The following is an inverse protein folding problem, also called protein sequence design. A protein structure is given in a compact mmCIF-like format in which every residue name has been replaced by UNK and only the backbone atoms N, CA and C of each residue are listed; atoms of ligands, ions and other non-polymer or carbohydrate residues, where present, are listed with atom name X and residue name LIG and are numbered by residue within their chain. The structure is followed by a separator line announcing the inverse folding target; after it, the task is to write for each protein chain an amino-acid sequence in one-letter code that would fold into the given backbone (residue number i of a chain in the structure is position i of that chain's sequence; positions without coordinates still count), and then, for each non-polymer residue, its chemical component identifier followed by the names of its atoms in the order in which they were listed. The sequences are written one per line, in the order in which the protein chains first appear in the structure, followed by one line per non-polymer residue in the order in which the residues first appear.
data_IF_114963956189
#
_entry.id   IF_114963956189
#
_cell.length_a   1.000
_cell.length_b   1.000
_cell.length_c   1.000
_cell.angle_alpha   90.00
_cell.angle_beta   90.00
_cell.angle_gamma   90.00
#
_symmetry.space_group_name_H-M   'P 1'
#
loop_
_entity.id
_entity.type
_entity.pdbx_description
1 polymer ?
#
# COMPACT_ATOMS: atom_id res chain seq x y z
N UNK A 1 -19.65 0.25 -5.08
CA UNK A 1 -18.36 0.24 -5.10
C UNK A 1 -17.89 0.04 -3.55
N UNK A 2 -17.60 -0.91 -2.74
CA UNK A 2 -17.22 -1.37 -1.60
C UNK A 2 -16.16 0.00 -1.42
N UNK A 3 -15.63 0.13 -0.52
CA UNK A 3 -14.33 0.86 0.12
C UNK A 3 -13.15 0.33 -0.41
N UNK A 4 -12.12 0.12 -0.91
CA UNK A 4 -11.06 0.13 -0.88
C UNK A 4 -10.89 -1.71 -1.45
N UNK A 5 -11.86 -2.17 -2.40
CA UNK A 5 -12.26 -3.32 -2.98
C UNK A 5 -11.52 -3.01 -4.38
N UNK A 6 -9.73 -3.07 -4.39
CA UNK A 6 -9.57 -2.99 -5.91
C UNK A 6 -9.84 -4.40 -6.55
N UNK A 7 -10.15 -4.42 -7.85
CA UNK A 7 -10.50 -5.60 -8.90
C UNK A 7 -10.11 -6.48 -8.50
N UNK A 8 -8.48 -6.90 -8.12
CA UNK A 8 -7.93 -7.84 -7.53
C UNK A 8 -7.99 -8.08 -6.15
N UNK A 9 -8.16 -8.82 -5.87
CA UNK A 9 -8.91 -9.48 -4.26
C UNK A 9 -7.41 -9.82 -3.44
N UNK A 10 -6.42 -9.96 -4.41
CA UNK A 10 -4.93 -11.14 -3.82
C UNK A 10 -4.42 -9.84 -3.54
N UNK A 11 -4.94 -8.47 -3.12
CA UNK A 11 -3.95 -7.21 -2.62
C UNK A 11 -4.74 -6.45 -1.22
N UNK A 12 -6.08 -7.08 -0.62
CA UNK A 12 -7.30 -6.73 -0.10
C UNK A 12 -6.24 -6.60 1.41
N UNK A 13 -6.01 -5.13 1.66
CA UNK A 13 -5.51 -4.63 2.72
C UNK A 13 -6.16 -5.35 4.44
N UNK A 14 -7.35 -5.60 4.20
CA UNK A 14 -7.97 -5.88 5.18
C UNK A 14 -7.96 -7.41 5.60
N UNK A 15 -7.59 -8.37 4.41
CA UNK A 15 -7.42 -9.68 4.54
C UNK A 15 -6.16 -9.78 5.09
N UNK A 16 -5.64 -9.06 4.19
CA UNK A 16 -3.72 -8.92 4.98
C UNK A 16 -3.38 -8.83 6.08
N UNK A 17 -4.14 -7.71 6.81
CA UNK A 17 -4.17 -7.71 8.25
C UNK A 17 -4.81 -8.83 9.12
N UNK A 18 -5.85 -9.13 8.63
CA UNK A 18 -7.08 -10.48 10.00
C UNK A 18 -5.59 -11.15 9.73
N UNK A 19 -5.04 -11.98 8.32
CA UNK A 19 -4.53 -13.16 8.00
C UNK A 19 -2.98 -13.11 8.91
N UNK A 20 -2.37 -11.85 8.90
CA UNK A 20 -1.29 -11.20 9.90
C UNK A 20 -1.37 -11.47 11.73
N UNK A 21 -2.74 -10.81 12.17
CA UNK A 21 -3.02 -10.63 13.19
C UNK A 21 -3.39 -11.67 13.72
N UNK A 22 -4.24 -13.05 13.42
CA UNK A 22 -4.20 -14.26 13.21
C UNK A 22 -3.65 -14.98 13.43
N UNK A 23 -2.35 -15.13 12.68
CA UNK A 23 -0.98 -16.13 12.94
C UNK A 23 0.12 -15.84 14.11
N UNK A 24 0.01 -14.52 14.27
CA UNK A 24 0.28 -14.13 15.57
C UNK A 24 -0.11 -14.31 16.66
N UNK A 25 -1.27 -14.20 16.82
CA UNK A 25 -2.04 -15.17 17.61
C UNK A 25 -1.72 -16.37 18.23
N UNK A 26 -2.04 -17.48 16.99
CA UNK A 26 -1.70 -18.64 16.43
C UNK A 26 -0.35 -19.01 17.21
N UNK A 27 0.77 -18.66 16.86
CA UNK A 27 2.11 -18.79 16.81
C UNK A 27 3.37 -17.60 17.52
N UNK A 28 2.95 -16.73 18.16
CA UNK A 28 3.33 -15.51 18.80
C UNK A 28 2.77 -14.82 19.87
N UNK A 29 2.26 -15.83 20.78
CA UNK A 29 1.24 -15.08 21.59
C UNK A 29 1.64 -13.89 23.16
N UNK A 30 2.79 -13.63 23.13
CA UNK A 30 3.34 -12.52 23.35
C UNK A 30 3.37 -11.84 23.14
N UNK A 31 3.04 -11.47 21.99
CA UNK A 31 2.61 -10.49 20.94
C UNK A 31 0.91 -10.32 20.66
N UNK A 32 0.32 -11.04 20.76
CA UNK A 32 -1.08 -11.05 20.82
C UNK A 32 -1.72 -9.71 21.08
N UNK A 33 -1.59 -9.08 22.57
CA UNK A 33 -2.31 -7.81 22.44
C UNK A 33 -1.75 -6.72 21.72
N UNK A 34 -0.51 -6.64 21.23
CA UNK A 34 -0.02 -5.44 20.56
C UNK A 34 -0.59 -6.32 18.88
N UNK A 35 -0.53 -7.10 18.63
CA UNK A 35 -1.45 -7.49 16.94
C UNK A 35 -2.12 -6.93 17.06
N UNK A 36 -3.74 -6.99 17.98
CA UNK A 36 -4.62 -6.65 18.25
C UNK A 36 -4.80 -5.06 18.52
N UNK A 37 -4.14 -4.57 18.77
CA UNK A 37 -4.00 -2.75 18.72
C UNK A 37 -4.22 -2.31 17.31
N UNK A 38 -2.64 -2.98 16.94
CA UNK A 38 -2.61 -2.67 15.59
C UNK A 38 -3.84 -3.01 14.79
N UNK A 39 -4.48 -4.29 14.83
CA UNK A 39 -5.31 -4.10 13.89
C UNK A 39 -7.09 -3.05 14.42
N UNK A 40 -7.14 -3.09 15.42
CA UNK A 40 -8.20 -2.04 16.27
C UNK A 40 -7.30 -0.48 15.02
N UNK A 41 -6.29 -0.13 15.44
CA UNK A 41 -5.76 1.33 14.45
C UNK A 41 -6.53 1.16 12.88
N UNK A 42 -6.03 0.21 12.38
CA UNK A 42 -6.37 -0.37 11.11
C UNK A 42 -8.05 -0.06 10.69
N UNK A 43 -8.66 -1.00 11.82
CA UNK A 43 -9.96 -0.04 11.49
C UNK A 43 -10.68 1.06 12.05
N UNK A 44 -10.28 2.04 13.01
CA UNK A 44 -10.11 3.05 13.19
C UNK A 44 -9.74 4.08 11.77
N UNK A 45 -8.64 3.70 10.93
CA UNK A 45 -8.23 4.49 9.34
C UNK A 45 -9.75 4.13 8.63
N UNK A 46 -9.47 2.71 8.65
CA UNK A 46 -10.77 2.47 7.42
C UNK A 46 -12.42 3.18 7.75
N UNK A 47 -12.29 3.51 9.15
CA UNK A 47 -13.97 4.19 9.71
C UNK A 47 -13.74 5.71 9.11
N UNK A 48 -13.11 6.02 9.17
CA UNK A 48 -12.13 7.70 9.39
C UNK A 48 -12.56 7.49 7.73
N UNK A 49 -11.82 7.11 6.83
CA UNK A 49 -11.98 7.08 5.07
C UNK A 49 -13.30 6.48 5.03
N UNK A 50 -14.32 5.94 5.41
CA UNK A 50 -15.75 5.76 4.94
C UNK A 50 -16.75 6.82 4.75
N UNK A 51 -16.08 7.36 5.81
CA UNK A 51 -16.99 8.97 5.91
C UNK A 51 -17.04 9.71 4.52
N UNK A 52 -15.75 9.80 4.33
CA UNK A 52 -15.35 10.88 3.18
C UNK A 52 -15.04 10.07 1.56
N UNK A 53 -14.88 8.89 1.65
CA UNK A 53 -14.71 8.21 0.48
C UNK A 53 -15.60 8.18 -0.56
N UNK A 54 -17.01 7.96 -0.60
CA UNK A 54 -18.45 8.26 -1.53
C UNK A 54 -17.78 9.65 -1.94
N UNK A 55 -17.35 10.51 -2.10
CA UNK A 55 -17.63 11.87 -1.81
C UNK A 55 -15.27 12.00 -3.01
N UNK A 56 -15.13 11.18 -2.76
CA UNK A 56 -13.95 11.17 -3.79
C UNK A 56 -14.17 11.19 -5.22
N UNK A 57 -13.60 11.84 -6.01
CA UNK A 57 -13.56 11.41 -7.91
C UNK A 57 -13.04 10.05 -8.21
N UNK A 58 -14.41 9.84 -8.68
CA UNK A 58 -13.50 8.30 -9.57
C UNK A 58 -13.47 7.98 -10.88
N UNK A 59 -12.75 6.91 -11.58
CA UNK A 59 -12.69 7.06 -12.96
C UNK A 59 -12.36 5.43 -13.09
N UNK A 60 -12.40 4.85 -14.35
CA UNK A 60 -12.22 3.86 -14.93
C UNK A 60 -10.68 3.77 -14.70
N UNK A 61 -10.27 2.34 -14.64
CA UNK A 61 -9.10 1.82 -14.32
C UNK A 61 -8.80 0.45 -15.33
N UNK A 62 -7.59 0.40 -15.48
CA UNK A 62 -7.53 -0.93 -15.86
C UNK A 62 -6.48 -1.54 -14.49
N UNK A 63 -6.77 -2.62 -13.77
CA UNK A 63 -5.86 -2.84 -12.64
C UNK A 63 -4.94 -4.04 -12.24
N UNK A 64 -4.26 -4.26 -13.68
CA UNK A 64 -3.08 -5.00 -14.13
C UNK A 64 -2.44 -4.44 -15.26
N UNK A 65 -1.81 -2.94 -14.26
CA UNK A 65 -0.53 -2.32 -15.22
C UNK A 65 0.71 -3.37 -15.35
N UNK A 66 0.71 -4.24 -15.60
CA UNK A 66 1.91 -5.02 -15.51
C UNK A 66 2.69 -4.61 -17.12
N UNK A 67 3.75 -4.57 -17.27
CA UNK A 67 4.73 -4.52 -18.73
C UNK A 67 4.14 -4.99 -20.02
N UNK A 68 3.58 -6.75 -19.83
CA UNK A 68 3.00 -7.15 -20.57
C UNK A 68 1.48 -6.66 -21.38
N UNK A 69 1.03 -5.81 -20.08
CA UNK A 69 -0.04 -5.56 -20.66
C UNK A 69 -0.58 -3.83 -21.28
N UNK A 70 1.21 -3.38 -21.32
CA UNK A 70 1.51 -1.92 -21.68
C UNK A 70 1.88 -2.39 -23.35
N UNK A 71 0.90 -1.45 -24.33
CA UNK A 71 1.30 -2.16 -25.30
C UNK A 71 2.52 -0.23 -25.65
N UNK A 72 3.98 -0.71 -26.80
CA UNK A 72 4.52 0.27 -26.82
C UNK A 72 4.79 -0.05 -28.14
N UNK A 73 5.40 1.48 -29.27
CA UNK A 73 6.05 1.53 -30.07
C UNK A 73 7.32 0.65 -30.08
N UNK A 74 7.89 1.21 -31.62
CA UNK A 74 9.35 0.49 -32.14
C UNK A 74 10.69 1.86 -31.37
N UNK A 75 9.84 2.79 -30.73
CA UNK A 75 10.39 3.89 -30.28
C UNK A 75 10.37 4.62 -28.93
N UNK A 76 9.62 3.50 -28.03
CA UNK A 76 9.25 2.92 -26.77
C UNK A 76 8.22 3.98 -26.54
N UNK A 77 7.34 4.55 -27.75
CA UNK A 77 6.36 5.20 -27.17
C UNK A 77 4.74 4.55 -26.66
N UNK A 78 4.07 4.83 -25.76
CA UNK A 78 2.74 4.50 -25.27
C UNK A 78 2.01 4.40 -26.74
N UNK A 79 1.58 3.75 -26.65
CA UNK A 79 0.41 3.25 -28.02
C UNK A 79 -0.66 2.72 -27.53
N UNK A 80 -1.09 2.13 -26.52
CA UNK A 80 -1.97 1.24 -25.40
C UNK A 80 -2.28 0.45 -24.91
N UNK A 81 -3.26 -0.21 -24.23
CA UNK A 81 -3.55 -1.10 -23.00
C UNK A 81 -4.18 -1.87 -23.16
N UNK A 82 -3.77 -3.24 -23.25
CA UNK A 82 -4.39 -4.79 -23.60
C UNK A 82 -4.97 -5.35 -22.14
N UNK A 83 -5.64 -6.42 -21.96
CA UNK A 83 -6.23 -7.29 -21.41
C UNK A 83 -7.15 -6.60 -20.00
N UNK A 84 -7.95 -6.50 -20.85
CA UNK A 84 -8.80 -5.61 -19.25
C UNK A 84 -9.68 -6.50 -18.65
N UNK A 85 -9.80 -7.75 -18.24
CA UNK A 85 -9.97 -8.58 -17.32
C UNK A 85 -10.07 -7.81 -16.04
N UNK A 86 -9.18 -6.92 -15.87
CA UNK A 86 -9.35 -6.37 -14.19
C UNK A 86 -9.79 -4.90 -14.29
N UNK A 87 -10.69 -4.74 -15.05
CA UNK A 87 -10.90 -3.57 -15.21
C UNK A 87 -11.94 -3.11 -14.17
N UNK A 88 -11.87 -1.70 -13.65
CA UNK A 88 -13.06 -1.26 -13.02
C UNK A 88 -12.96 -0.15 -12.91
N UNK A 89 -14.12 0.21 -11.34
CA UNK A 89 -14.61 1.90 -11.17
C UNK A 89 -13.82 1.88 -9.91
N UNK A 90 -12.62 2.96 -9.52
CA UNK A 90 -12.49 3.43 -8.24
C UNK A 90 -11.94 4.25 -8.31
N UNK A 91 -12.02 4.91 -7.21
CA UNK A 91 -11.57 6.73 -7.14
C UNK A 91 -10.25 6.67 -7.27
N UNK A 92 -9.74 8.15 -7.71
CA UNK A 92 -8.77 8.15 -8.45
C UNK A 92 -7.89 7.84 -7.64
N UNK A 93 -7.53 9.04 -6.60
CA UNK A 93 -7.06 8.89 -5.37
C UNK A 93 -6.13 7.41 -4.82
N UNK A 94 -7.49 6.54 -4.58
CA UNK A 94 -7.07 5.33 -4.16
C UNK A 94 -6.50 4.23 -5.05
N UNK A 95 -6.50 4.39 -6.53
CA UNK A 95 -5.74 3.95 -7.73
C UNK A 95 -4.50 4.63 -7.67
N UNK A 96 -4.21 6.22 -7.67
CA UNK A 96 -3.25 6.16 -7.55
C UNK A 96 -1.85 5.97 -6.83
N UNK A 97 -2.67 5.82 -5.27
CA UNK A 97 -1.67 5.90 -4.26
C UNK A 97 -1.37 4.53 -4.12
N UNK A 98 -2.22 3.17 -5.36
CA UNK A 98 -2.03 1.73 -5.49
C UNK A 98 -0.78 1.54 -5.93
N UNK A 99 -0.89 2.29 -7.30
CA UNK A 99 0.45 2.48 -8.51
C UNK A 99 1.35 3.08 -8.16
N UNK A 100 1.52 3.78 -7.38
CA UNK A 100 2.41 4.54 -6.93
C UNK A 100 3.34 3.82 -5.83
N UNK A 101 2.80 2.93 -4.75
CA UNK A 101 3.16 2.18 -4.05
C UNK A 101 3.46 0.66 -4.65
N UNK A 102 3.03 0.45 -5.45
CA UNK A 102 3.56 -1.04 -6.45
C UNK A 102 4.54 -0.69 -7.24
N UNK A 103 4.58 0.24 -7.44
CA UNK A 103 6.14 0.95 -8.55
C UNK A 103 7.27 1.41 -7.36
N UNK A 104 7.06 1.24 -6.29
CA UNK A 104 8.54 0.89 -5.18
C UNK A 104 8.35 0.39 -4.63
N UNK A 105 7.62 -0.78 -4.76
CA UNK A 105 8.05 -2.25 -4.77
C UNK A 105 9.14 -3.06 -5.42
N UNK A 106 9.38 -2.47 -6.40
CA UNK A 106 10.08 -2.91 -7.52
C UNK A 106 11.89 -2.83 -7.17
N UNK A 107 12.80 -3.87 -7.84
CA UNK A 107 14.33 -4.21 -7.55
C UNK A 107 15.15 -3.12 -7.47
N UNK A 108 14.16 -2.05 -7.74
CA UNK A 108 15.11 -0.65 -7.75
C UNK A 108 15.82 -0.45 -6.93
N UNK A 109 15.14 -0.85 -5.12
CA UNK A 109 15.44 -0.30 -4.19
C UNK A 109 15.93 -1.59 -3.07
N UNK A 110 15.55 -2.61 -4.02
CA UNK A 110 15.97 -3.55 -3.40
C UNK A 110 17.24 -4.44 -3.74
N UNK A 111 17.76 -4.31 -5.05
CA UNK A 111 18.37 -5.11 -5.57
C UNK A 111 18.56 -6.82 -5.55
N UNK A 112 19.25 -7.57 -5.60
CA UNK A 112 18.98 -8.84 -5.83
C UNK A 112 19.29 -9.43 -4.45
N UNK A 113 19.03 -8.88 -3.43
CA UNK A 113 19.11 -9.25 -1.82
C UNK A 113 17.87 -9.62 -1.55
N UNK A 114 17.59 -10.33 -0.72
CA UNK A 114 15.84 -10.55 -0.43
C UNK A 114 15.63 -9.22 0.62
N UNK A 115 14.54 -8.45 -0.15
CA UNK A 115 14.62 -7.17 0.16
C UNK A 115 13.57 -7.06 1.55
N UNK A 116 12.90 -7.87 1.71
CA UNK A 116 11.77 -7.81 2.37
C UNK A 116 12.32 -7.65 4.00
N UNK A 117 13.80 -7.50 4.56
CA UNK A 117 14.02 -7.19 6.00
C UNK A 117 14.27 -6.31 5.66
N UNK A 118 14.15 -4.75 4.98
CA UNK A 118 14.81 -3.16 4.48
C UNK A 118 13.66 -2.52 5.36
N UNK A 119 12.19 -3.25 5.59
CA UNK A 119 11.48 -2.19 5.65
C UNK A 119 11.76 -1.28 7.08
N UNK A 120 12.45 -2.01 7.83
CA UNK A 120 12.63 -1.52 9.33
C UNK A 120 13.84 -0.90 9.40
N UNK A 121 14.58 -0.04 8.08
CA UNK A 121 15.51 1.01 8.51
C UNK A 121 14.99 2.12 8.11
N UNK A 122 14.84 3.37 8.19
CA UNK A 122 15.00 4.60 8.52
C UNK A 122 15.29 5.07 7.26
N UNK A 123 16.22 4.92 6.53
CA UNK A 123 17.31 5.85 5.53
C UNK A 123 16.16 4.60 3.79
N UNK A 124 16.09 3.58 4.28
CA UNK A 124 14.73 3.00 2.97
C UNK A 124 13.85 3.40 2.95
N UNK A 125 12.94 3.60 4.19
CA UNK A 125 11.97 4.11 4.64
C UNK A 125 11.88 5.28 3.79
N UNK A 126 12.68 6.52 4.00
CA UNK A 126 12.65 7.64 3.65
C UNK A 126 13.06 8.00 2.08
N UNK A 127 14.00 6.82 1.42
CA UNK A 127 14.23 6.33 0.06
C UNK A 127 12.65 6.14 -0.69
N UNK A 128 12.17 5.03 0.05
CA UNK A 128 10.88 4.29 -0.46
C UNK A 128 9.65 5.42 -0.31
N UNK A 129 9.95 6.73 0.77
CA UNK A 129 8.60 7.25 0.59
C UNK A 129 9.08 8.53 -0.62
N UNK A 130 10.22 8.68 -0.84
CA UNK A 130 10.71 9.84 -1.57
C UNK A 130 10.08 9.24 -3.17
N UNK A 131 10.13 7.97 -3.59
CA UNK A 131 10.21 7.20 -4.70
C UNK A 131 8.82 7.11 -5.18
N UNK A 132 7.76 7.02 -3.66
CA UNK A 132 6.28 7.16 -3.51
C UNK A 132 5.81 8.45 -4.37
N UNK A 133 6.50 9.43 -3.82
CA UNK A 133 6.10 11.29 -3.98
C UNK A 133 6.46 11.14 -5.66
N UNK A 134 8.16 10.71 -6.28
CA UNK A 134 8.20 11.04 -7.34
C UNK A 134 6.98 10.54 -8.20
N UNK A 135 6.67 8.86 -7.80
CA UNK A 135 5.15 8.24 -8.74
C UNK A 135 4.33 9.04 -8.50
N UNK A 136 3.72 9.34 -7.52
CA UNK A 136 2.30 10.23 -7.64
C UNK A 136 2.79 11.99 -8.40
N UNK A 137 3.90 12.67 -8.36
CA UNK A 137 4.18 13.59 -9.41
C UNK A 137 4.28 13.65 -10.77
N UNK A 138 4.41 12.41 -11.13
CA UNK A 138 4.07 11.77 -12.62
C UNK A 138 2.49 11.95 -12.98
N UNK A 139 1.72 11.23 -11.89
CA UNK A 139 0.59 11.18 -12.28
C UNK A 139 0.05 12.92 -12.15
N UNK A 140 0.50 13.79 -11.18
CA UNK A 140 0.34 15.03 -11.46
C UNK A 140 0.69 15.84 -12.57
N UNK A 141 1.23 15.36 -13.35
CA UNK A 141 1.41 15.95 -14.76
C UNK A 141 -0.07 16.19 -15.55
N UNK A 142 -0.84 15.13 -15.59
CA UNK A 142 -2.29 14.86 -16.24
C UNK A 142 -3.31 14.86 -15.05
N UNK A 143 -3.13 15.07 -14.13
CA UNK A 143 -4.18 15.18 -12.73
C UNK A 143 -4.00 16.21 -11.57
N UNK A 144 -4.70 17.32 -11.82
CA UNK A 144 -4.59 17.64 -10.67
C UNK A 144 -5.32 17.08 -9.17
N UNK A 145 -4.88 16.96 -8.22
CA UNK A 145 -5.82 16.36 -7.01
C UNK A 145 -6.27 17.81 -6.55
N UNK A 146 -7.74 16.83 -6.37
CA UNK A 146 -8.66 18.46 -5.36
C UNK A 146 -8.29 18.39 -4.07
N UNK A 147 -8.97 19.55 -3.38
CA UNK A 147 -8.80 19.71 -2.20
C UNK A 147 -9.30 18.89 -1.07
N UNK A 148 -9.82 18.16 -1.50
CA UNK A 148 -10.37 16.65 -0.76
C UNK A 148 -9.97 15.67 -0.92
N UNK A 149 -8.81 15.35 -2.18
CA UNK A 149 -8.18 14.27 -2.06
C UNK A 149 -6.89 14.65 -1.44
N UNK A 150 -6.31 15.84 -1.43
CA UNK A 150 -4.87 16.15 -0.76
C UNK A 150 -5.51 16.45 1.03
N UNK A 151 -6.84 16.31 1.48
CA UNK A 151 -7.27 15.74 3.26
C UNK A 151 -7.35 14.30 3.00
N UNK A 152 -7.41 14.03 2.25
CA UNK A 152 -7.82 12.52 2.70
C UNK A 152 -6.79 11.29 1.91
N UNK A 153 -5.93 11.68 1.24
CA UNK A 153 -4.47 11.59 0.96
C UNK A 153 -3.65 10.64 2.25
N UNK A 154 -3.17 11.47 2.94
CA UNK A 154 -2.43 10.86 4.56
C UNK A 154 -3.40 9.86 5.33
N UNK A 155 -4.76 9.85 5.09
CA UNK A 155 -5.20 8.67 5.98
C UNK A 155 -5.29 7.74 4.76
N UNK A 156 -5.96 7.58 3.74
CA UNK A 156 -5.58 6.67 2.88
C UNK A 156 -4.14 5.96 2.67
N UNK A 157 -3.22 7.12 2.53
CA UNK A 157 -1.58 6.32 2.75
C UNK A 157 -1.57 5.04 3.73
N UNK A 158 -1.88 5.59 4.88
CA UNK A 158 -1.91 5.33 6.28
C UNK A 158 -2.76 3.75 6.22
N UNK A 159 -3.79 3.87 5.60
CA UNK A 159 -4.54 2.48 5.48
C UNK A 159 -3.70 1.34 4.57
N UNK A 160 -3.39 2.10 3.36
CA UNK A 160 -2.73 1.23 2.16
C UNK A 160 -1.68 0.50 2.48
N UNK A 161 -1.11 1.35 3.16
CA UNK A 161 0.85 1.27 3.10
C UNK A 161 0.75 0.63 4.60
N UNK A 162 -0.35 -0.07 5.55
CA UNK A 162 -0.19 -0.41 6.43
C UNK A 162 0.25 -2.33 6.48
N UNK A 163 -0.76 -2.41 6.22
CA UNK A 163 -0.52 -4.43 5.69
C UNK A 163 -0.52 -4.68 4.82
N UNK A 164 0.87 -5.57 4.06
CA UNK A 164 0.53 -5.98 2.73
C UNK A 164 0.95 -7.66 2.74
N UNK A 165 0.69 -8.47 1.75
CA UNK A 165 0.60 -9.94 1.87
C UNK A 165 2.10 -10.26 2.25
N UNK A 166 3.04 -9.51 1.97
CA UNK A 166 4.18 -9.99 2.67
C UNK A 166 5.05 -10.02 3.90
N UNK A 167 4.11 -8.98 4.50
CA UNK A 167 4.64 -8.44 5.84
C UNK A 167 4.20 -10.29 6.36
N UNK A 168 2.99 -10.89 6.08
CA UNK A 168 2.00 -12.10 6.79
C UNK A 168 3.18 -13.67 6.39
N UNK A 169 4.37 -13.45 5.48
CA UNK A 169 5.63 -13.86 4.97
C UNK A 169 6.43 -13.57 5.79
N UNK A 170 6.94 -12.39 5.94
CA UNK A 170 8.33 -12.23 6.88
C UNK A 170 7.80 -12.10 8.05
N UNK A 171 6.28 -12.25 8.79
CA UNK A 171 6.37 -12.70 10.66
C UNK A 171 6.32 -13.95 10.51
N UNK A 172 6.32 -14.51 9.61
CA UNK A 172 6.02 -16.82 9.71
C UNK A 172 8.30 -16.79 9.88
N UNK A 173 8.77 -15.71 8.86
CA UNK A 173 10.44 -15.92 8.69
C UNK A 173 11.31 -15.30 10.00
N UNK A 174 10.69 -14.70 10.58
CA UNK A 174 10.75 -14.24 11.83
C UNK A 174 10.54 -14.67 13.47
N UNK A 175 9.32 -15.21 13.20
CA UNK A 175 8.88 -15.93 14.30
C UNK A 175 9.44 -16.06 15.70
N UNK A 176 10.72 -16.87 15.72
CA UNK A 176 11.86 -17.27 16.54
C UNK A 176 12.93 -16.32 16.67
N UNK A 177 12.59 -14.89 16.44
CA UNK A 177 13.83 -13.89 16.74
C UNK A 177 13.13 -12.36 17.39
N UNK A 178 12.64 -12.64 18.24
CA UNK A 178 11.66 -11.28 19.41
C UNK A 178 12.15 -9.95 19.09
N UNK A 179 13.23 -9.84 18.59
CA UNK A 179 14.13 -8.38 18.36
C UNK A 179 13.21 -8.16 16.44
N UNK A 180 13.17 -9.31 15.96
CA UNK A 180 12.82 -8.74 14.48
C UNK A 180 11.12 -8.27 14.84
N UNK A 181 10.69 -9.46 15.12
CA UNK A 181 9.12 -9.36 15.66
C UNK A 181 8.60 -7.88 16.32
N UNK A 182 9.42 -7.42 17.18
CA UNK A 182 9.30 -6.01 17.69
C UNK A 182 9.08 -4.88 16.87
N UNK A 183 10.37 -5.41 16.20
CA UNK A 183 10.73 -3.83 15.10
C UNK A 183 9.75 -4.23 13.75
N UNK A 184 9.21 -5.20 13.23
CA UNK A 184 8.05 -5.22 12.50
C UNK A 184 7.46 -4.21 13.32
N UNK A 185 6.74 -4.80 14.50
CA UNK A 185 5.01 -4.24 14.79
C UNK A 185 5.49 -3.00 15.11
N UNK A 186 6.74 -2.33 15.46
CA UNK A 186 7.39 -0.56 15.61
C UNK A 186 6.85 -0.27 14.46
N UNK A 187 7.42 -0.69 13.26
CA UNK A 187 7.07 -0.70 12.07
C UNK A 187 6.31 -0.21 11.18
N UNK A 188 4.65 -1.44 11.78
CA UNK A 188 3.87 -1.02 11.24
C UNK A 188 3.01 -0.35 11.97
N UNK A 189 3.15 0.10 13.48
CA UNK A 189 2.47 0.95 14.32
C UNK A 189 3.13 2.38 13.51
N UNK A 190 4.85 2.43 13.33
CA UNK A 190 4.75 3.88 12.36
C UNK A 190 4.04 4.12 11.39
N UNK A 191 3.84 3.33 10.54
CA UNK A 191 3.20 3.17 9.17
C UNK A 191 1.80 4.09 9.59
N UNK A 192 0.75 3.53 10.56
CA UNK A 192 -0.34 3.70 10.76
C UNK A 192 -0.70 4.71 11.23
N UNK A 193 0.42 5.47 11.96
CA UNK A 193 1.05 6.71 12.96
C UNK A 193 1.53 7.76 12.44
N UNK A 194 2.14 7.87 11.32
CA UNK A 194 2.86 8.99 10.74
C UNK A 194 2.10 10.24 10.35
N UNK A 195 3.00 11.47 10.02
CA UNK A 195 1.93 12.53 9.65
C UNK A 195 2.52 13.21 8.98
N UNK A 196 4.24 12.45 8.38
CA UNK A 196 5.03 13.36 7.51
C UNK A 196 4.54 13.00 6.35
N UNK A 197 3.71 12.36 5.43
CA UNK A 197 3.29 12.36 4.00
C UNK A 197 2.09 13.23 3.57
N UNK A 198 2.19 14.21 2.48
CA UNK A 198 1.36 14.83 1.92
C UNK A 198 1.86 15.14 0.64
N UNK A 199 0.63 14.94 0.00
CA UNK A 199 0.63 14.63 -1.71
C UNK A 199 1.32 16.23 -2.00
N UNK A 200 2.12 16.18 -3.14
CA UNK A 200 3.55 17.25 -3.47
C UNK A 200 2.27 18.48 -4.06
#
# INVERSE_FOLDING_TARGET
LEPFSAPDTTDDVEECAKAFVKYIEENIPTHSARARALLKMFYERQEELRTVYSLLPTSCFQADLNDSNILLDNNNHFVGLIDFNLCGKETILNYSVREALWGVSDNRLFGEKDSRLYFYDKELDDLRIKLFLENIGYIQENYEFSELEREVFPILFRYMDSFWWFHLDEIKLIKDDESKVTQLLDWLEFQMTRKDIHLP
#
